data_IF_955284079307
#
_entry.id   IF_955284079307
#
_cell.length_a   1.000
_cell.length_b   1.000
_cell.length_c   1.000
_cell.angle_alpha   90.00
_cell.angle_beta   90.00
_cell.angle_gamma   90.00
#
_symmetry.space_group_name_H-M   'P 1'
#
loop_
_entity.id
_entity.type
_entity.pdbx_description
1 polymer ?
#
# COMPACT_ATOMS: atom_id res chain seq x y z
N UNK A 1 -104.88 16.08 45.68
CA UNK A 1 -105.13 14.60 45.85
C UNK A 1 -103.96 13.83 44.78
N UNK A 2 -103.41 12.61 45.29
CA UNK A 2 -102.34 11.78 45.02
C UNK A 2 -101.80 11.48 43.89
N UNK A 3 -100.46 11.57 44.45
CA UNK A 3 -99.21 10.44 43.48
C UNK A 3 -99.66 9.03 43.27
N UNK A 4 -98.99 8.44 42.13
CA UNK A 4 -97.94 7.57 42.41
C UNK A 4 -96.98 7.65 41.00
N UNK A 5 -95.99 7.81 41.19
CA UNK A 5 -94.45 6.81 41.42
C UNK A 5 -94.20 6.43 39.94
N UNK A 6 -93.09 6.45 39.40
CA UNK A 6 -91.91 6.13 39.13
C UNK A 6 -91.97 5.27 37.47
N UNK A 7 -91.10 5.34 37.04
CA UNK A 7 -90.19 4.23 35.73
C UNK A 7 -88.96 4.36 35.39
N UNK A 8 -87.95 4.11 35.82
CA UNK A 8 -86.19 4.34 35.44
C UNK A 8 -86.11 3.84 33.94
N UNK A 9 -84.88 4.54 33.93
CA UNK A 9 -83.73 4.10 32.33
C UNK A 9 -83.84 4.60 31.48
N UNK A 10 -82.73 5.68 31.31
CA UNK A 10 -81.49 5.80 30.38
C UNK A 10 -80.57 6.86 30.37
N UNK A 11 -79.54 6.03 31.16
CA UNK A 11 -77.95 5.78 30.89
C UNK A 11 -77.47 7.12 30.06
N UNK A 12 -76.21 6.89 30.76
CA UNK A 12 -74.83 7.93 30.20
C UNK A 12 -75.02 9.72 29.57
N UNK A 13 -74.28 9.81 30.94
CA UNK A 13 -73.08 10.84 30.63
C UNK A 13 -72.16 11.06 31.68
N UNK A 14 -71.20 9.93 32.38
CA UNK A 14 -70.38 9.55 33.09
C UNK A 14 -69.34 9.19 32.73
N UNK A 15 -68.56 9.21 31.92
CA UNK A 15 -67.52 8.66 31.62
C UNK A 15 -66.25 9.34 31.16
N UNK A 16 -65.17 9.40 31.26
CA UNK A 16 -63.63 9.81 30.17
C UNK A 16 -63.58 10.83 29.99
N UNK A 17 -63.64 11.95 31.52
CA UNK A 17 -62.09 12.99 31.49
C UNK A 17 -60.75 11.99 31.66
N UNK A 18 -60.06 11.44 30.65
CA UNK A 18 -58.62 10.95 31.19
C UNK A 18 -58.05 10.08 30.11
N UNK A 19 -57.75 11.47 28.88
CA UNK A 19 -56.97 11.39 27.67
C UNK A 19 -56.10 12.60 27.26
N UNK A 20 -55.03 12.80 28.40
CA UNK A 20 -53.74 13.20 28.09
C UNK A 20 -53.05 13.13 28.87
N UNK A 21 -52.27 11.93 28.95
CA UNK A 21 -50.62 11.76 28.88
C UNK A 21 -50.18 11.09 28.06
N UNK A 22 -49.17 10.84 27.61
CA UNK A 22 -48.57 9.75 26.25
C UNK A 22 -49.09 9.73 24.49
N UNK A 23 -48.47 10.79 23.93
CA UNK A 23 -47.76 10.55 22.60
C UNK A 23 -46.65 11.55 22.48
N UNK A 24 -45.41 11.07 23.69
CA UNK A 24 -43.95 11.64 22.99
C UNK A 24 -43.64 10.84 21.39
N UNK A 25 -43.83 11.93 20.75
CA UNK A 25 -43.08 11.58 19.17
C UNK A 25 -41.33 11.53 19.53
N UNK A 26 -41.29 10.78 19.37
CA UNK A 26 -39.40 10.43 19.06
C UNK A 26 -39.56 11.86 17.76
N UNK A 27 -38.92 12.55 18.29
CA UNK A 27 -38.11 13.81 17.30
C UNK A 27 -37.30 13.16 16.06
N UNK A 28 -37.56 12.91 15.00
CA UNK A 28 -37.38 12.18 14.07
C UNK A 28 -35.83 12.77 13.93
N UNK A 29 -34.94 11.89 13.89
CA UNK A 29 -33.38 12.22 13.69
C UNK A 29 -33.31 13.02 12.49
N UNK A 30 -32.45 13.77 12.76
CA UNK A 30 -31.58 14.42 11.47
C UNK A 30 -31.62 13.21 10.18
N UNK A 31 -32.35 12.96 8.91
CA UNK A 31 -31.87 12.73 7.83
C UNK A 31 -30.31 12.60 8.14
N UNK A 32 -29.69 11.25 7.65
CA UNK A 32 -27.89 11.31 7.51
C UNK A 32 -28.24 11.75 5.66
N UNK A 33 -27.61 13.25 5.91
CA UNK A 33 -27.45 13.40 4.20
C UNK A 33 -26.80 12.44 3.23
N UNK A 34 -27.53 12.35 2.71
CA UNK A 34 -27.01 11.70 1.33
C UNK A 34 -25.92 12.85 0.99
N UNK A 35 -24.98 12.21 0.98
CA UNK A 35 -23.60 12.55 0.26
C UNK A 35 -24.02 11.95 -1.41
N UNK A 36 -24.19 12.65 -1.87
CA UNK A 36 -23.99 12.06 -3.12
C UNK A 36 -22.77 11.18 -3.84
N UNK A 37 -22.92 9.85 -4.21
CA UNK A 37 -21.41 9.32 -4.35
C UNK A 37 -20.35 10.61 -4.89
N UNK A 38 -19.36 10.32 -4.34
CA UNK A 38 -18.58 11.13 -5.02
C UNK A 38 -18.38 9.91 -6.23
N UNK A 39 -18.30 11.03 -7.92
CA UNK A 39 -17.82 10.49 -8.87
C UNK A 39 -16.52 11.23 -9.35
N UNK A 40 -15.61 9.55 -9.26
CA UNK A 40 -14.29 9.77 -9.35
C UNK A 40 -14.16 9.66 -11.11
N UNK A 41 -13.62 10.67 -11.99
CA UNK A 41 -13.82 10.42 -13.18
C UNK A 41 -12.69 9.34 -13.81
N UNK A 42 -12.64 8.89 -14.77
CA UNK A 42 -11.86 8.08 -15.58
C UNK A 42 -10.74 8.58 -15.88
N UNK A 43 -9.51 7.83 -15.60
CA UNK A 43 -7.83 8.63 -16.08
C UNK A 43 -7.88 8.66 -17.37
N UNK A 44 -7.18 9.91 -17.60
CA UNK A 44 -7.44 10.01 -19.47
C UNK A 44 -6.04 9.36 -20.05
N UNK A 45 -5.37 8.35 -18.95
CA UNK A 45 -4.51 7.07 -19.55
C UNK A 45 -4.96 5.45 -20.23
N UNK A 46 -6.54 5.46 -20.11
CA UNK A 46 -7.11 3.96 -20.26
C UNK A 46 -7.00 4.32 -21.69
N UNK A 47 -6.30 3.18 -22.16
CA UNK A 47 -6.32 2.52 -23.86
C UNK A 47 -7.47 1.72 -23.85
N UNK A 48 -7.76 1.77 -25.19
CA UNK A 48 -8.56 0.58 -25.90
C UNK A 48 -8.27 -0.49 -25.74
N UNK A 49 -9.59 -1.48 -25.53
CA UNK A 49 -8.99 -2.96 -25.71
C UNK A 49 -8.10 -3.52 -27.07
N UNK A 50 -8.80 -3.18 -27.97
CA UNK A 50 -7.58 -3.65 -29.48
C UNK A 50 -6.50 -3.24 -29.01
N UNK A 51 -5.93 -2.05 -28.42
CA UNK A 51 -4.48 -1.81 -28.10
C UNK A 51 -3.86 -2.38 -26.96
N UNK A 52 -4.33 -2.57 -25.83
CA UNK A 52 -4.19 -3.17 -24.90
C UNK A 52 -3.57 -5.37 -25.65
N UNK A 53 -4.85 -5.38 -26.42
CA UNK A 53 -4.45 -6.51 -27.31
C UNK A 53 -3.39 -6.52 -28.12
N UNK A 54 -3.08 -5.79 -28.94
CA UNK A 54 -1.72 -5.55 -30.24
C UNK A 54 -0.73 -5.30 -29.31
N UNK A 55 -0.61 -4.64 -27.73
CA UNK A 55 0.43 -4.73 -27.35
C UNK A 55 0.99 -6.17 -26.54
N UNK A 56 -0.10 -7.10 -26.04
CA UNK A 56 -0.03 -8.24 -25.53
C UNK A 56 0.78 -8.97 -26.60
N UNK A 57 -0.11 -9.18 -27.97
CA UNK A 57 0.60 -9.56 -29.15
C UNK A 57 1.99 -9.65 -29.19
N UNK A 58 2.35 -8.27 -28.99
CA UNK A 58 3.49 -7.49 -29.53
C UNK A 58 4.77 -8.62 -28.40
N UNK A 59 4.34 -8.45 -27.30
CA UNK A 59 5.00 -8.96 -26.25
C UNK A 59 5.08 -10.77 -26.81
N UNK A 60 4.42 -11.44 -26.85
CA UNK A 60 3.97 -12.55 -27.31
C UNK A 60 4.92 -13.05 -28.21
N UNK A 61 4.97 -11.85 -29.80
CA UNK A 61 5.73 -12.37 -30.36
C UNK A 61 6.96 -12.26 -30.66
N UNK A 62 7.80 -11.01 -29.94
CA UNK A 62 9.06 -10.38 -29.76
C UNK A 62 10.21 -10.90 -28.58
N UNK A 63 9.35 -11.11 -27.11
CA UNK A 63 9.96 -10.76 -26.12
C UNK A 63 10.14 -12.64 -26.14
N UNK A 64 9.02 -12.92 -25.86
CA UNK A 64 8.68 -14.50 -24.84
C UNK A 64 9.41 -15.27 -26.03
N UNK A 65 9.39 -15.58 -26.63
CA UNK A 65 10.87 -16.80 -27.47
C UNK A 65 12.14 -16.37 -27.13
N UNK A 66 12.66 -15.23 -27.31
CA UNK A 66 14.04 -14.30 -26.65
C UNK A 66 14.02 -14.94 -25.29
N UNK A 67 13.32 -14.95 -24.31
CA UNK A 67 13.28 -14.75 -22.88
C UNK A 67 13.76 -16.33 -22.62
N UNK A 68 12.35 -17.25 -23.20
CA UNK A 68 12.50 -18.78 -23.45
C UNK A 68 13.63 -19.32 -23.30
N UNK A 69 13.86 -18.99 -24.93
CA UNK A 69 15.64 -19.68 -25.05
C UNK A 69 16.47 -19.57 -24.31
N UNK A 70 16.88 -18.39 -23.86
CA UNK A 70 17.83 -18.07 -23.02
C UNK A 70 17.68 -19.13 -22.04
N UNK A 71 16.51 -19.16 -20.98
CA UNK A 71 15.93 -19.86 -19.83
C UNK A 71 16.14 -20.70 -19.63
N UNK A 72 15.58 -21.87 -21.32
CA UNK A 72 15.82 -23.37 -21.25
C UNK A 72 17.29 -23.35 -21.66
N UNK A 73 18.53 -22.93 -22.05
CA UNK A 73 19.62 -22.82 -22.21
C UNK A 73 20.16 -23.00 -20.78
N UNK A 74 19.90 -22.34 -20.09
CA UNK A 74 19.93 -22.95 -18.38
C UNK A 74 19.64 -23.66 -18.30
N UNK A 75 18.62 -24.54 -17.74
CA UNK A 75 17.74 -25.66 -17.69
C UNK A 75 18.37 -26.84 -18.37
N UNK A 76 19.02 -26.63 -19.63
CA UNK A 76 19.75 -27.96 -19.85
C UNK A 76 21.07 -28.24 -19.19
N UNK A 77 21.75 -27.13 -18.77
CA UNK A 77 22.94 -26.82 -18.33
C UNK A 77 22.83 -27.81 -16.95
N UNK A 78 21.71 -27.22 -16.26
CA UNK A 78 20.90 -27.76 -15.04
C UNK A 78 20.42 -29.19 -15.21
N UNK A 79 20.26 -29.57 -16.57
CA UNK A 79 19.76 -30.86 -16.44
C UNK A 79 18.31 -31.20 -15.84
N UNK A 80 17.55 -30.14 -15.78
CA UNK A 80 16.13 -29.54 -16.01
C UNK A 80 15.37 -30.17 -17.83
N UNK A 81 14.57 -30.59 -17.59
CA UNK A 81 13.79 -31.02 -19.32
C UNK A 81 13.06 -29.97 -19.28
N UNK A 82 12.59 -28.88 -18.43
CA UNK A 82 11.00 -28.53 -18.50
C UNK A 82 11.68 -27.07 -19.39
N UNK A 83 10.62 -26.91 -19.97
CA UNK A 83 10.85 -25.70 -21.06
C UNK A 83 10.21 -24.67 -19.76
N UNK A 84 11.23 -23.30 -19.82
CA UNK A 84 10.88 -22.19 -18.88
C UNK A 84 9.66 -21.09 -19.59
N UNK A 85 9.06 -21.17 -18.13
CA UNK A 85 7.16 -20.56 -18.49
C UNK A 85 7.84 -19.30 -18.67
N UNK A 86 7.39 -18.54 -19.77
CA UNK A 86 7.99 -16.87 -19.52
C UNK A 86 6.49 -16.57 -18.76
N UNK A 87 6.82 -15.80 -17.93
CA UNK A 87 5.94 -14.45 -17.05
C UNK A 87 5.07 -14.01 -18.30
N UNK A 88 4.02 -13.79 -17.90
CA UNK A 88 3.22 -12.64 -18.83
C UNK A 88 2.38 -10.88 -18.15
N UNK A 89 2.21 -11.84 -16.79
CA UNK A 89 1.94 -10.12 -15.88
C UNK A 89 2.21 -10.99 -14.60
N UNK A 90 2.39 -9.95 -13.68
CA UNK A 90 2.62 -9.43 -12.05
C UNK A 90 1.37 -9.54 -11.64
N UNK A 91 0.73 -9.74 -10.44
CA UNK A 91 -0.17 -9.89 -9.53
C UNK A 91 -0.10 -9.88 -8.03
N UNK A 92 -1.08 -8.36 -7.68
CA UNK A 92 -0.97 -8.68 -6.12
C UNK A 92 -2.60 -8.60 -6.33
N UNK A 93 -3.01 -9.36 -5.13
CA UNK A 93 -4.81 -9.35 -4.38
C UNK A 93 -4.87 -7.06 -4.49
N UNK A 94 -6.15 -7.30 -4.63
CA UNK A 94 -6.35 -5.75 -4.80
C UNK A 94 -6.30 -5.11 -3.58
N UNK A 95 -6.25 -5.97 -2.09
CA UNK A 95 -6.33 -5.66 -0.76
C UNK A 95 -4.95 -4.71 -0.36
N UNK A 96 -3.99 -6.03 -0.60
CA UNK A 96 -2.72 -6.23 -0.70
C UNK A 96 -2.05 -4.52 -1.27
N UNK A 97 -2.30 -4.31 -2.68
CA UNK A 97 -2.00 -2.47 -2.86
C UNK A 97 -2.61 -1.87 -2.56
N UNK A 98 -3.80 -1.72 -1.96
CA UNK A 98 -4.56 -0.89 -1.33
C UNK A 98 -3.66 -0.57 -0.14
N UNK A 99 -4.00 -1.60 0.72
CA UNK A 99 -2.89 -1.36 1.98
C UNK A 99 -1.56 -1.03 1.91
N UNK A 100 -0.83 -1.21 0.83
CA UNK A 100 1.11 -1.29 0.14
C UNK A 100 0.77 0.94 -0.05
N UNK A 101 -0.57 0.94 -0.57
CA UNK A 101 -0.70 2.81 -1.40
C UNK A 101 -0.86 3.36 0.36
N UNK A 102 -1.60 2.94 0.83
CA UNK A 102 -2.03 3.28 2.60
C UNK A 102 -0.45 3.90 3.34
N UNK A 103 -0.05 2.65 3.34
CA UNK A 103 1.22 2.35 4.18
C UNK A 103 2.70 3.33 3.61
N UNK A 104 2.75 3.27 2.59
CA UNK A 104 3.52 4.29 1.66
C UNK A 104 3.68 5.94 2.08
N UNK A 105 2.07 6.06 2.12
CA UNK A 105 1.49 7.64 2.57
C UNK A 105 1.64 7.81 4.15
N UNK A 106 1.92 6.88 4.77
CA UNK A 106 1.61 6.91 6.17
C UNK A 106 2.96 7.08 6.59
N UNK A 107 4.06 6.67 5.94
CA UNK A 107 5.38 6.80 6.31
C UNK A 107 6.10 7.53 5.54
N UNK A 108 5.79 8.26 4.22
CA UNK A 108 5.70 9.21 4.24
C UNK A 108 5.64 10.73 4.71
N UNK A 109 4.36 10.47 5.01
CA UNK A 109 3.67 11.63 6.51
C UNK A 109 4.84 11.73 7.64
N UNK A 110 4.69 10.56 8.05
CA UNK A 110 5.82 10.41 8.90
C UNK A 110 7.28 11.12 8.76
N UNK A 111 7.60 10.90 7.70
CA UNK A 111 9.26 11.48 7.29
C UNK A 111 9.25 12.76 6.74
N UNK A 112 8.28 13.45 6.69
CA UNK A 112 7.78 14.96 6.27
C UNK A 112 8.19 14.94 4.78
N UNK A 113 7.86 13.98 3.90
CA UNK A 113 8.21 14.26 2.26
C UNK A 113 6.35 13.99 1.86
N UNK A 114 6.44 14.33 0.38
CA UNK A 114 5.22 13.90 -0.19
C UNK A 114 5.68 13.33 -1.14
N UNK A 115 4.83 12.01 -1.49
CA UNK A 115 5.28 11.26 -2.70
C UNK A 115 4.88 11.57 -4.26
N UNK A 116 6.09 11.91 -4.68
CA UNK A 116 5.78 12.31 -5.96
C UNK A 116 5.50 11.68 -7.57
N UNK A 117 5.87 10.39 -7.08
CA UNK A 117 5.80 9.42 -8.33
C UNK A 117 5.72 7.55 -7.69
N UNK A 118 5.01 6.93 -8.05
CA UNK A 118 5.47 5.39 -7.68
C UNK A 118 5.94 5.11 -9.20
N UNK A 119 7.13 4.43 -8.71
CA UNK A 119 8.35 3.91 -10.07
C UNK A 119 7.87 2.31 -9.88
N UNK A 120 7.61 1.67 -11.09
CA UNK A 120 7.52 -0.09 -11.44
C UNK A 120 9.19 -0.61 -12.27
N UNK A 121 9.53 -1.01 -11.43
CA UNK A 121 11.04 -1.41 -11.63
C UNK A 121 10.72 -2.57 -12.34
N UNK A 122 11.37 -3.54 -13.92
CA UNK A 122 11.44 -4.50 -13.82
C UNK A 122 12.00 -5.34 -13.56
N UNK A 123 11.90 -6.62 -12.70
CA UNK A 123 13.47 -7.19 -12.02
C UNK A 123 12.92 -8.70 -12.31
N UNK A 124 14.00 -9.54 -11.99
CA UNK A 124 14.08 -11.11 -12.20
C UNK A 124 14.36 -11.64 -10.64
N UNK A 125 13.66 -12.49 -10.44
CA UNK A 125 14.01 -13.55 -9.07
C UNK A 125 15.34 -13.70 -9.37
N UNK A 126 16.37 -14.03 -8.33
CA UNK A 126 17.59 -14.85 -8.73
C UNK A 126 17.58 -16.27 -8.96
N UNK A 127 18.35 -16.31 -9.37
CA UNK A 127 18.51 -18.20 -9.75
C UNK A 127 18.57 -19.05 -8.42
N UNK A 128 17.93 -18.56 -7.30
CA UNK A 128 18.44 -19.41 -6.05
C UNK A 128 16.96 -19.75 -5.49
N UNK A 129 17.34 -20.37 -4.51
CA UNK A 129 15.52 -21.59 -3.57
C UNK A 129 15.26 -20.30 -2.63
N UNK A 130 15.85 -19.55 -1.79
CA UNK A 130 15.54 -18.42 -1.06
C UNK A 130 16.58 -16.91 -0.93
N UNK A 131 15.92 -16.06 -1.15
CA UNK A 131 16.49 -14.91 -0.52
C UNK A 131 17.83 -14.70 0.33
N UNK A 132 19.06 -14.47 0.12
CA UNK A 132 20.00 -14.56 1.06
C UNK A 132 20.06 -14.02 2.17
N UNK A 133 19.38 -12.68 2.49
CA UNK A 133 19.26 -11.81 3.73
C UNK A 133 18.01 -12.53 4.42
N UNK A 134 16.90 -12.73 3.97
CA UNK A 134 15.82 -12.85 4.79
C UNK A 134 15.57 -14.24 5.03
N UNK A 135 16.24 -15.16 4.00
CA UNK A 135 16.06 -16.44 3.97
C UNK A 135 14.44 -17.30 3.42
N UNK A 136 13.55 -16.44 2.89
CA UNK A 136 12.11 -16.03 2.46
C UNK A 136 12.67 -17.07 1.25
N UNK A 137 11.65 -18.38 0.87
CA UNK A 137 11.28 -18.39 -0.27
C UNK A 137 11.60 -18.18 -1.68
N UNK A 138 11.80 -18.48 -2.99
CA UNK A 138 11.51 -17.78 -3.65
C UNK A 138 11.08 -19.02 -4.81
N UNK A 139 9.11 -18.90 -4.68
CA UNK A 139 8.63 -19.52 -5.88
C UNK A 139 9.16 -20.03 -6.92
N UNK A 140 9.81 -18.81 -7.78
CA UNK A 140 9.99 -18.95 -8.88
C UNK A 140 11.60 -18.40 -9.32
N UNK A 141 12.16 -18.72 -9.03
CA UNK A 141 13.84 -18.77 -9.79
C UNK A 141 13.50 -18.17 -11.05
N UNK A 142 14.82 -17.07 -11.32
CA UNK A 142 14.78 -16.56 -12.38
C UNK A 142 13.75 -15.54 -13.37
N UNK A 143 12.32 -15.80 -12.70
CA UNK A 143 10.98 -15.55 -13.27
C UNK A 143 11.22 -14.25 -13.79
N UNK A 144 10.66 -13.16 -14.60
CA UNK A 144 10.42 -12.10 -14.31
C UNK A 144 9.57 -11.07 -13.12
N UNK A 145 9.46 -10.22 -12.36
CA UNK A 145 8.66 -9.44 -11.82
C UNK A 145 8.71 -8.53 -11.68
N UNK A 146 7.91 -7.28 -10.45
CA UNK A 146 7.97 -5.65 -10.68
C UNK A 146 8.35 -5.57 -9.27
N UNK A 147 8.91 -4.79 -9.06
CA UNK A 147 9.14 -4.01 -8.52
C UNK A 147 8.70 -2.69 -7.68
N UNK A 148 7.85 -2.38 -6.68
CA UNK A 148 6.77 -1.21 -6.78
C UNK A 148 7.66 -0.03 -5.72
N UNK A 149 8.01 1.11 -6.35
CA UNK A 149 9.17 1.62 -5.06
C UNK A 149 8.71 3.52 -5.07
N UNK A 150 8.30 4.17 -4.11
CA UNK A 150 7.71 5.54 -3.96
C UNK A 150 8.57 6.13 -4.24
N UNK A 151 8.51 7.59 -4.90
CA UNK A 151 9.87 9.16 -4.17
C UNK A 151 9.69 10.31 -3.71
N UNK A 152 9.90 10.17 -3.82
CA UNK A 152 9.87 11.86 -3.06
C UNK A 152 10.69 13.30 -4.18
N UNK A 153 9.93 14.43 -4.40
CA UNK A 153 11.06 15.58 -4.64
C UNK A 153 11.94 16.40 -4.02
N UNK A 154 12.80 16.25 -4.04
CA UNK A 154 13.66 17.34 -3.19
C UNK A 154 13.74 19.30 -3.53
N UNK A 155 12.99 19.37 -5.05
CA UNK A 155 12.74 20.56 -5.59
C UNK A 155 13.72 20.43 -6.84
N UNK A 156 14.66 19.34 -7.19
CA UNK A 156 15.28 19.09 -7.85
C UNK A 156 15.13 17.97 -8.90
N UNK A 157 14.60 17.10 -8.25
CA UNK A 157 14.52 15.49 -8.82
C UNK A 157 13.77 14.64 -8.03
N UNK A 158 13.14 14.00 -8.48
CA UNK A 158 12.60 12.52 -7.87
C UNK A 158 13.61 11.51 -7.44
N UNK A 159 13.70 11.15 -6.35
CA UNK A 159 14.64 10.00 -5.19
C UNK A 159 13.76 8.97 -4.76
N UNK A 160 14.29 7.91 -4.80
CA UNK A 160 14.13 6.73 -4.07
C UNK A 160 14.00 6.70 -2.47
N UNK A 161 13.47 6.41 -2.28
CA UNK A 161 13.76 6.50 -0.13
C UNK A 161 13.08 5.24 0.47
N UNK A 162 13.94 5.48 1.67
CA UNK A 162 13.17 4.32 2.77
C UNK A 162 13.62 5.15 4.04
N UNK A 163 12.58 5.24 4.86
CA UNK A 163 12.53 5.42 6.09
C UNK A 163 13.15 5.22 7.24
N UNK A 164 14.16 6.06 7.92
CA UNK A 164 15.06 5.59 9.34
C UNK A 164 14.80 6.28 10.51
N UNK A 165 14.77 6.05 11.55
CA UNK A 165 15.08 6.78 12.50
C UNK A 165 16.11 7.71 12.69
N UNK A 166 15.50 9.14 13.14
CA UNK A 166 16.21 9.80 12.77
C UNK A 166 16.52 10.84 14.52
N UNK A 167 17.09 12.01 14.69
CA UNK A 167 16.90 12.48 15.96
C UNK A 167 15.84 13.34 16.43
N UNK A 168 14.97 13.60 15.10
CA UNK A 168 13.75 14.39 15.88
C UNK A 168 12.77 13.73 15.02
N UNK A 169 12.59 12.37 14.75
CA UNK A 169 11.64 11.09 14.14
C UNK A 169 11.95 10.70 12.74
N UNK A 170 10.81 10.00 12.60
CA UNK A 170 11.38 9.50 11.32
C UNK A 170 11.94 9.92 9.97
N UNK A 171 12.70 9.36 9.40
CA UNK A 171 13.14 10.61 7.95
C UNK A 171 13.42 10.11 7.08
N UNK A 172 12.95 10.49 5.84
CA UNK A 172 13.19 9.91 4.53
C UNK A 172 14.67 10.19 4.32
N UNK A 173 15.57 8.92 3.93
CA UNK A 173 17.18 8.91 3.47
C UNK A 173 16.57 8.62 1.79
N UNK A 174 17.12 9.11 1.07
CA UNK A 174 17.02 9.19 -0.31
C UNK A 174 18.37 8.09 -0.77
N UNK A 175 17.89 7.36 -2.02
CA UNK A 175 18.55 6.27 -2.64
C UNK A 175 18.64 6.51 -4.01
N UNK A 176 19.69 6.24 -4.67
CA UNK A 176 20.21 6.05 -5.99
C UNK A 176 18.61 5.08 -6.77
N UNK A 177 18.68 5.35 -8.61
CA UNK A 177 17.76 4.80 -8.98
C UNK A 177 18.07 3.04 -9.06
N UNK A 178 19.21 2.82 -8.17
CA UNK A 178 19.93 0.99 -8.42
C UNK A 178 19.36 0.75 -6.89
N UNK A 179 19.14 1.27 -5.96
CA UNK A 179 18.73 1.41 -4.64
C UNK A 179 19.79 1.24 -4.04
N UNK A 180 20.82 2.16 -4.37
CA UNK A 180 22.11 2.10 -3.12
C UNK A 180 21.83 3.71 -2.53
N UNK A 181 22.44 3.55 -1.48
CA UNK A 181 22.35 4.66 -0.69
C UNK A 181 23.22 6.17 -1.52
N UNK A 182 23.03 7.32 -1.18
CA UNK A 182 23.62 8.44 -2.08
C UNK A 182 24.85 8.96 -0.90
N UNK A 183 26.16 8.48 -1.86
CA UNK A 183 27.60 9.15 -1.01
C UNK A 183 27.36 10.36 -0.76
N UNK A 184 27.76 10.94 0.35
CA UNK A 184 27.73 12.38 0.63
C UNK A 184 26.30 12.90 1.01
N UNK A 185 25.13 12.03 1.08
CA UNK A 185 23.72 12.36 1.84
C UNK A 185 23.87 11.86 3.03
N UNK A 186 24.47 10.75 3.40
CA UNK A 186 24.74 10.54 5.00
C UNK A 186 25.41 11.15 5.82
N UNK A 187 26.48 11.61 5.47
CA UNK A 187 27.52 12.37 6.18
C UNK A 187 26.83 13.92 6.34
N UNK A 188 25.83 14.54 5.56
CA UNK A 188 25.39 15.66 6.05
C UNK A 188 24.46 15.62 6.86
N UNK A 189 24.03 14.68 7.22
CA UNK A 189 23.19 14.46 8.28
C UNK A 189 23.85 14.20 9.34
N UNK A 190 25.25 13.76 9.70
CA UNK A 190 26.53 13.58 10.48
C UNK A 190 26.83 14.93 10.56
N UNK A 191 27.14 15.80 9.93
CA UNK A 191 27.23 17.17 10.34
C UNK A 191 26.81 17.90 11.06
N UNK A 192 25.47 17.92 10.89
CA UNK A 192 24.53 19.06 11.78
C UNK A 192 24.14 18.39 13.39
N UNK A 193 24.74 17.24 13.03
CA UNK A 193 25.13 16.88 14.53
C UNK A 193 26.60 17.09 14.75
N UNK A 194 26.62 18.32 15.02
CA UNK A 194 28.03 18.92 15.71
C UNK A 194 27.98 18.65 17.39
N UNK A 195 28.16 17.41 17.87
CA UNK A 195 28.25 17.61 19.11
C UNK A 195 28.93 18.62 20.01
N UNK A 196 29.14 20.11 20.34
CA UNK A 196 30.36 20.74 20.39
C UNK A 196 30.90 19.75 21.69
N UNK A 197 32.01 19.21 21.45
CA UNK A 197 32.51 18.76 23.08
C UNK A 197 33.38 20.13 23.57
N UNK A 198 32.40 20.72 24.32
CA UNK A 198 33.45 20.88 26.02
C UNK A 198 34.42 20.09 26.44
N UNK A 199 35.81 20.58 26.19
CA UNK A 199 36.93 20.32 26.75
C UNK A 199 36.39 20.30 28.15
N UNK A 200 35.78 18.71 28.87
CA UNK A 200 36.09 18.89 30.22
C UNK A 200 36.16 17.36 30.21
N UNK A 201 37.63 16.73 30.80
CA UNK A 201 37.76 15.63 31.38
C UNK A 201 36.67 14.74 31.69
N UNK A 202 35.62 14.21 31.21
CA UNK A 202 35.14 13.06 32.29
C UNK A 202 35.24 11.93 31.66
N UNK A 203 36.11 11.27 32.57
CA UNK A 203 36.32 9.51 32.49
C UNK A 203 35.16 9.03 32.56
N UNK A 204 34.61 8.38 31.52
CA UNK A 204 33.04 7.60 31.35
C UNK A 204 32.75 8.07 29.98
N UNK A 205 33.62 7.74 28.99
CA UNK A 205 33.35 7.68 27.23
C UNK A 205 32.59 6.11 27.16
N UNK A 206 31.28 6.06 27.55
CA UNK A 206 30.02 5.78 26.29
C UNK A 206 30.38 5.89 24.90
N UNK A 207 31.17 5.70 24.40
CA UNK A 207 31.17 5.36 22.97
C UNK A 207 29.90 5.72 22.46
N UNK A 208 29.71 6.60 21.65
CA UNK A 208 28.27 6.90 20.72
C UNK A 208 28.11 5.70 20.16
N UNK A 209 26.74 4.73 20.42
CA UNK A 209 26.68 3.73 19.58
C UNK A 209 26.62 4.40 17.99
N UNK A 210 26.69 3.37 17.60
CA UNK A 210 26.68 3.43 15.92
C UNK A 210 25.03 3.16 15.77
N UNK A 211 24.67 4.26 15.10
CA UNK A 211 23.71 4.20 14.16
C UNK A 211 22.60 3.13 14.07
N UNK A 212 21.76 2.65 15.03
CA UNK A 212 21.12 1.20 14.96
C UNK A 212 20.76 1.26 13.30
N UNK A 213 21.09 0.77 12.45
CA UNK A 213 20.76 -0.29 11.51
C UNK A 213 19.69 -0.74 11.10
N UNK A 214 18.98 -1.31 12.74
CA UNK A 214 17.88 -2.23 13.02
C UNK A 214 16.42 -1.30 12.86
N UNK A 215 16.63 -0.17 12.27
CA UNK A 215 15.34 0.22 12.13
C UNK A 215 14.85 0.90 10.76
N UNK A 216 15.82 0.27 9.55
CA UNK A 216 15.86 1.71 8.69
C UNK A 216 14.54 0.12 7.69
N UNK A 217 13.16 0.94 7.22
CA UNK A 217 12.36 0.02 7.27
C UNK A 217 11.99 0.39 5.31
N UNK A 218 11.91 -0.28 4.84
CA UNK A 218 12.34 -0.63 3.06
C UNK A 218 10.68 0.02 2.86
N UNK A 219 10.44 0.67 2.02
CA UNK A 219 9.49 1.24 1.04
C UNK A 219 8.70 0.43 -0.05
N UNK A 220 9.86 -0.48 -0.62
CA UNK A 220 9.84 -0.88 -2.08
C UNK A 220 8.79 -2.58 -2.04
N UNK A 221 7.99 -2.74 -2.71
CA UNK A 221 7.44 -4.05 -2.54
C UNK A 221 7.70 -4.39 -3.51
N UNK A 222 7.87 -5.90 -3.47
CA UNK A 222 8.06 -7.08 -4.37
C UNK A 222 6.94 -8.20 -4.19
N UNK A 223 7.17 -9.58 -4.61
CA UNK A 223 6.28 -10.65 -4.38
C UNK A 223 5.21 -10.45 -4.75
N UNK A 224 4.49 -10.25 -5.69
CA UNK A 224 3.35 -10.19 -6.71
C UNK A 224 3.87 -11.70 -7.43
N UNK A 225 2.58 -12.18 -7.43
CA UNK A 225 2.50 -13.42 -7.59
C UNK A 225 2.83 -13.61 -9.46
N UNK A 226 4.23 -13.44 -9.81
CA UNK A 226 4.42 -13.99 -11.10
C UNK A 226 3.83 -15.33 -11.32
N UNK A 227 2.85 -15.60 -12.30
CA UNK A 227 2.07 -16.54 -12.68
C UNK A 227 2.45 -16.43 -14.33
N UNK A 228 3.00 -18.18 -15.04
CA UNK A 228 2.71 -18.06 -16.28
C UNK A 228 1.16 -17.71 -16.84
N UNK A 229 1.44 -17.22 -17.58
CA UNK A 229 -0.23 -17.20 -18.27
C UNK A 229 -0.88 -18.61 -18.30
N UNK A 230 -2.24 -18.34 -18.15
CA UNK A 230 -2.95 -20.00 -18.14
C UNK A 230 -3.10 -20.84 -19.31
N UNK A 231 -2.75 -21.90 -19.49
CA UNK A 231 -2.94 -22.21 -21.25
C UNK A 231 -4.38 -22.17 -21.27
N UNK A 232 -4.53 -22.17 -22.18
CA UNK A 232 -5.78 -21.10 -22.73
C UNK A 232 -6.94 -22.09 -22.31
N UNK A 233 -8.24 -21.39 -21.92
CA UNK A 233 -9.61 -21.37 -21.75
C UNK A 233 -10.19 -21.27 -23.06
#
# INVERSE_FOLDING_TARGET
MKRPTTLSTKIALLCALTAIISCNQPQKASNPKNEDPIIVEAPTQLIAIPEAQSMYNSYSKRRVPLIQHYEDSINTIHKDDKEFDVSRFVYYDYKTIKQYLAFIEQEAEDADVEISTLRFYFSNYPDEVVFENTKDSIKHPRQNSIMLSPTYNDGKRDYLFYVAQGAKGKQAIPLTNDFEDIKGYSTRMQERNKVYATIAPSFNSTAAAPLNLQESQSLTLNRGSGVPPPKNQ
#
